data_IF_883315826661
#
_entry.id   IF_883315826661
#
_cell.length_a   1.000
_cell.length_b   1.000
_cell.length_c   1.000
_cell.angle_alpha   90.00
_cell.angle_beta   90.00
_cell.angle_gamma   90.00
#
_symmetry.space_group_name_H-M   'P 1'
#
loop_
_entity.id
_entity.type
_entity.pdbx_description
1 polymer ?
#
# COMPACT_ATOMS: atom_id res chain seq x y z
N UNK A 1 0.42 13.34 -7.31
CA UNK A 1 -0.69 13.29 -6.30
C UNK A 1 0.60 12.70 -5.36
N UNK A 2 -0.47 12.84 -3.79
CA UNK A 2 0.64 12.19 -3.13
C UNK A 2 -0.70 11.63 -1.73
N UNK A 3 -0.53 10.46 -1.05
CA UNK A 3 -1.73 9.85 -0.96
C UNK A 3 -1.00 8.99 0.59
N UNK A 4 -1.94 9.25 1.69
CA UNK A 4 -1.54 8.68 3.11
C UNK A 4 -2.65 7.55 2.98
N UNK A 5 -2.11 6.23 3.28
CA UNK A 5 -3.44 5.09 3.53
C UNK A 5 -2.86 4.40 5.04
N UNK A 6 -4.30 4.05 5.61
CA UNK A 6 -4.13 3.02 6.51
C UNK A 6 -4.91 2.06 5.85
N UNK A 7 -4.53 0.64 6.00
CA UNK A 7 -5.43 -0.65 5.67
C UNK A 7 -5.14 -1.62 6.93
N UNK A 8 -6.13 -2.56 6.65
CA UNK A 8 -5.85 -3.60 7.53
C UNK A 8 -6.93 -4.57 7.11
N UNK A 9 -6.79 -6.19 7.63
CA UNK A 9 -7.95 -6.91 7.22
C UNK A 9 -8.18 -7.45 8.22
N UNK A 10 -9.39 -8.17 8.30
CA UNK A 10 -10.20 -8.85 9.58
C UNK A 10 -9.32 -10.28 9.43
N UNK A 11 -9.03 -10.26 10.76
CA UNK A 11 -9.07 -12.24 11.43
C UNK A 11 -9.47 -12.71 11.04
N UNK A 12 -8.95 -13.72 10.13
CA UNK A 12 -9.75 -15.17 9.50
C UNK A 12 -9.59 -16.13 10.37
N UNK A 13 -8.49 -16.15 11.42
CA UNK A 13 -7.88 -17.08 12.23
C UNK A 13 -7.96 -16.31 13.72
N UNK A 14 -8.51 -17.04 14.48
CA UNK A 14 -9.21 -16.48 15.62
C UNK A 14 -7.79 -15.74 16.56
N UNK A 15 -6.91 -16.63 16.55
CA UNK A 15 -5.99 -16.63 17.44
C UNK A 15 -4.54 -15.58 16.97
N UNK A 16 -4.99 -15.24 15.91
CA UNK A 16 -3.35 -14.84 14.60
C UNK A 16 -4.21 -13.48 14.60
N UNK A 17 -3.30 -12.03 15.39
CA UNK A 17 -3.77 -10.68 15.23
C UNK A 17 -3.92 -10.33 12.97
N UNK A 18 -4.98 -9.64 13.35
CA UNK A 18 -5.22 -9.24 11.90
C UNK A 18 -3.79 -7.83 11.16
N UNK A 19 -3.67 -8.32 10.50
CA UNK A 19 -2.81 -7.58 9.49
C UNK A 19 -3.34 -5.91 9.46
N UNK A 20 -2.23 -5.22 10.12
CA UNK A 20 -2.60 -3.92 9.67
C UNK A 20 -1.00 -3.03 9.17
N UNK A 21 -1.19 -2.10 8.23
CA UNK A 21 -0.28 -1.51 7.46
C UNK A 21 -0.66 -0.08 7.81
N UNK A 22 0.12 1.15 7.65
CA UNK A 22 0.03 2.54 7.03
C UNK A 22 0.99 2.85 6.16
N UNK A 23 1.02 3.33 5.22
CA UNK A 23 1.80 3.83 4.53
C UNK A 23 1.63 5.08 3.51
N UNK A 24 2.61 5.91 2.69
CA UNK A 24 2.64 6.74 1.80
C UNK A 24 2.84 6.28 0.82
N UNK A 25 2.22 7.27 -0.40
CA UNK A 25 2.46 6.96 -1.44
C UNK A 25 2.59 8.31 -2.27
N UNK A 26 3.75 8.53 -3.61
CA UNK A 26 3.47 9.36 -4.31
C UNK A 26 3.01 8.77 -5.63
N UNK A 27 2.41 9.53 -6.53
CA UNK A 27 2.07 9.07 -7.59
C UNK A 27 2.06 10.30 -8.96
N UNK A 28 2.68 10.24 -10.16
CA UNK A 28 2.29 10.62 -11.24
C UNK A 28 1.41 10.10 -12.28
N UNK A 29 0.50 11.13 -12.91
CA UNK A 29 0.21 10.70 -13.92
C UNK A 29 0.28 11.74 -15.17
N UNK A 30 0.59 10.75 -16.21
CA UNK A 30 1.38 11.22 -17.51
C UNK A 30 0.43 11.80 -18.40
N UNK A 31 0.03 12.54 -18.96
CA UNK A 31 -0.75 13.67 -19.80
C UNK A 31 -1.99 12.67 -20.78
N UNK A 32 -1.01 11.30 -21.78
CA UNK A 32 -1.90 10.25 -21.95
C UNK A 32 -2.75 9.24 -21.03
N UNK A 33 -2.56 9.12 -19.52
CA UNK A 33 -3.51 8.35 -19.29
C UNK A 33 -2.76 7.55 -18.51
N UNK A 34 -1.60 7.38 -18.43
CA UNK A 34 -0.11 6.51 -18.05
C UNK A 34 -0.26 7.02 -16.60
N UNK A 35 0.01 6.06 -15.03
CA UNK A 35 0.41 6.62 -14.34
C UNK A 35 1.69 5.67 -13.76
N UNK A 36 2.36 6.19 -12.98
CA UNK A 36 3.32 5.67 -12.07
C UNK A 36 3.31 5.58 -10.31
N UNK A 37 2.95 4.90 -9.76
CA UNK A 37 3.06 4.92 -8.71
C UNK A 37 4.45 4.65 -7.55
N UNK A 38 4.96 5.27 -6.67
CA UNK A 38 5.87 4.59 -5.63
C UNK A 38 5.36 4.78 -4.18
N UNK A 39 5.69 3.91 -3.15
CA UNK A 39 5.18 4.19 -2.28
C UNK A 39 5.90 2.63 -1.58
N UNK A 40 5.79 3.46 0.14
CA UNK A 40 5.71 2.38 1.33
C UNK A 40 5.01 2.24 2.37
N UNK A 41 5.47 1.03 2.89
CA UNK A 41 4.94 0.78 3.58
C UNK A 41 4.94 0.18 4.80
N UNK A 42 4.14 0.12 6.42
CA UNK A 42 4.66 -0.06 7.88
C UNK A 42 3.86 -1.31 8.06
N UNK A 43 4.50 -2.25 8.81
CA UNK A 43 3.65 -3.27 9.71
C UNK A 43 3.37 -2.42 10.86
N UNK A 44 1.69 -2.58 11.43
CA UNK A 44 2.07 -2.19 13.13
C UNK A 44 1.01 -3.33 14.01
N UNK A 45 0.89 -4.43 12.96
CA UNK A 45 0.49 -5.57 13.86
C UNK A 45 1.75 -6.80 13.86
N UNK A 46 2.19 -8.09 14.03
CA UNK A 46 2.81 -9.06 14.23
C UNK A 46 2.38 -9.76 13.09
N UNK A 47 1.67 -9.76 13.13
CA UNK A 47 1.14 -10.77 11.37
C UNK A 47 1.78 -9.76 10.28
N UNK A 48 1.98 -8.63 10.31
CA UNK A 48 2.00 -7.28 9.07
C UNK A 48 3.81 -7.65 9.15
N UNK A 49 4.14 -7.85 7.32
CA UNK A 49 5.84 -6.89 7.40
C UNK A 49 6.24 -5.78 7.57
N UNK A 50 7.42 -5.91 8.75
CA UNK A 50 7.43 -4.32 9.35
C UNK A 50 7.92 -3.62 8.03
N UNK A 51 8.31 -4.01 6.57
CA UNK A 51 8.63 -2.81 5.50
C UNK A 51 8.35 -3.33 4.67
N UNK A 52 7.12 -2.39 3.57
CA UNK A 52 7.60 -3.22 2.13
C UNK A 52 7.65 -1.65 1.55
N UNK A 53 8.13 -1.89 0.05
CA UNK A 53 7.92 -1.01 -0.77
C UNK A 53 7.10 -1.40 -2.27
N UNK A 54 6.32 -0.77 -2.80
CA UNK A 54 5.71 -1.47 -3.75
C UNK A 54 5.81 0.31 -4.72
N UNK A 55 5.93 -0.31 -6.48
CA UNK A 55 6.07 0.32 -7.39
C UNK A 55 4.92 -0.25 -8.35
N UNK A 56 3.98 1.00 -8.63
CA UNK A 56 2.69 0.46 -9.46
C UNK A 56 3.00 1.22 -11.06
N UNK A 57 2.62 0.83 -12.18
CA UNK A 57 2.50 1.38 -13.31
C UNK A 57 1.39 1.07 -13.61
N UNK A 58 0.17 1.88 -13.75
CA UNK A 58 -0.77 1.69 -14.91
C UNK A 58 -0.10 2.41 -16.50
N UNK A 59 -0.60 0.84 -17.18
CA UNK A 59 -0.91 1.12 -18.85
C UNK A 59 -2.10 1.98 -19.21
N UNK A 60 -2.19 3.17 -19.82
CA UNK A 60 -3.29 3.33 -20.52
C UNK A 60 -3.99 2.23 -21.52
N UNK A 61 -5.11 2.11 -21.42
CA UNK A 61 -6.12 0.91 -22.19
C UNK A 61 -6.42 2.13 -23.32
#
# INVERSE_FOLDING_TARGET
SALATVSGAQASIGTVEAPVTAGLSVGYTLDDGPSLSLGTAVGLTESSPDFSLFLGWTVGL
#
